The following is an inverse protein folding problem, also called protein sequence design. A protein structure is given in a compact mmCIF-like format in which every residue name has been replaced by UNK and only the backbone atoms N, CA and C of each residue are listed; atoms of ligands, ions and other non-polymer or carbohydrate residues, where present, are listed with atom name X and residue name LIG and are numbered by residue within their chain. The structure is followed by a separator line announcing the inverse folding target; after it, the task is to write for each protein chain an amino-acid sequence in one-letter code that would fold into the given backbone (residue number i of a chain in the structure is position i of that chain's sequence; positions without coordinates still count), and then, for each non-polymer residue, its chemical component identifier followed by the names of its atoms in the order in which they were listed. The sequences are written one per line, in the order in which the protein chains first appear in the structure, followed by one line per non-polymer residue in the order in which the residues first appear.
data_IF_106631293916
#
_entry.id   IF_106631293916
#
_cell.length_a   1.000
_cell.length_b   1.000
_cell.length_c   1.000
_cell.angle_alpha   90.00
_cell.angle_beta   90.00
_cell.angle_gamma   90.00
#
_symmetry.space_group_name_H-M   'P 1'
#
loop_
_entity.id
_entity.type
_entity.pdbx_description
1 polymer ?
#
# COMPACT_ATOMS: atom_id res chain seq x y z
N UNK A 1 1.67 -39.18 12.11
CA UNK A 1 0.78 -39.21 12.95
C UNK A 1 1.45 -38.19 13.98
N UNK A 2 2.36 -38.37 14.84
CA UNK A 2 2.95 -37.81 16.11
C UNK A 2 3.16 -36.01 15.41
N UNK A 3 3.95 -35.39 14.13
CA UNK A 3 4.13 -34.22 13.29
C UNK A 3 3.57 -33.48 13.32
N UNK A 4 1.88 -34.22 12.58
CA UNK A 4 0.78 -33.29 13.22
C UNK A 4 -0.24 -32.83 13.95
N UNK A 5 0.35 -33.61 14.59
CA UNK A 5 -0.28 -33.46 16.64
C UNK A 5 0.41 -32.40 17.15
N UNK A 6 1.63 -32.14 17.02
CA UNK A 6 2.72 -31.06 17.51
C UNK A 6 2.49 -30.00 16.58
N UNK A 7 1.93 -30.01 15.25
CA UNK A 7 1.91 -28.62 14.45
C UNK A 7 0.42 -28.26 15.20
N UNK A 8 -0.39 -29.04 15.52
CA UNK A 8 -1.64 -29.19 16.28
C UNK A 8 -1.62 -28.28 17.32
N UNK A 9 -0.28 -28.58 18.05
CA UNK A 9 -0.38 -27.99 19.80
C UNK A 9 0.12 -26.34 19.44
N UNK A 10 1.12 -26.43 18.70
CA UNK A 10 2.08 -24.90 18.50
C UNK A 10 0.55 -23.97 17.87
N UNK A 11 0.34 -24.74 17.31
CA UNK A 11 -0.84 -23.42 16.51
C UNK A 11 -1.91 -22.85 17.59
N UNK A 12 -2.18 -23.90 18.54
CA UNK A 12 -3.13 -24.45 19.59
C UNK A 12 -2.52 -23.38 20.39
N UNK A 13 -1.25 -22.88 20.50
CA UNK A 13 -0.31 -22.02 21.68
C UNK A 13 -0.11 -20.89 21.14
N UNK A 14 -0.13 -20.82 20.00
CA UNK A 14 -0.08 -19.10 19.15
C UNK A 14 -1.73 -18.93 19.32
N UNK A 15 -2.53 -19.44 19.01
CA UNK A 15 -3.77 -19.15 18.68
C UNK A 15 -4.53 -18.28 20.47
N UNK A 16 -3.98 -18.81 21.66
CA UNK A 16 -4.13 -18.61 22.90
C UNK A 16 -3.44 -17.29 23.02
N UNK A 17 -2.13 -17.51 22.41
CA UNK A 17 -0.94 -16.47 23.05
C UNK A 17 -1.64 -14.94 22.16
N UNK A 18 -1.99 -15.33 21.11
CA UNK A 18 -3.22 -14.03 20.38
C UNK A 18 -3.92 -13.40 21.09
N UNK A 19 -5.30 -14.47 20.95
CA UNK A 19 -6.48 -13.96 21.88
C UNK A 19 -5.96 -12.95 22.95
N UNK A 20 -4.30 -13.40 23.92
CA UNK A 20 -4.74 -13.11 25.32
C UNK A 20 -3.46 -11.82 25.62
N UNK A 21 -2.69 -11.32 23.98
CA UNK A 21 -1.92 -10.34 23.89
C UNK A 21 -2.54 -9.24 22.79
N UNK A 22 -3.25 -8.12 23.56
CA UNK A 22 -4.30 -7.57 22.30
C UNK A 22 -2.88 -6.55 21.53
N UNK A 23 -1.16 -6.17 21.87
CA UNK A 23 -0.24 -5.94 20.61
C UNK A 23 0.42 -6.63 19.75
N UNK A 24 0.13 -7.95 20.22
CA UNK A 24 0.24 -9.43 19.32
C UNK A 24 -0.42 -8.68 18.50
N UNK A 25 -1.72 -9.00 18.57
CA UNK A 25 -3.34 -8.66 17.96
C UNK A 25 -3.00 -7.57 17.11
N UNK A 26 -2.72 -6.73 17.33
CA UNK A 26 -2.83 -5.59 16.61
C UNK A 26 -1.08 -5.18 15.48
N UNK A 27 -0.37 -5.86 15.99
CA UNK A 27 0.78 -6.30 14.78
C UNK A 27 0.90 -7.15 13.78
N UNK A 28 -0.05 -8.20 13.93
CA UNK A 28 -0.17 -9.01 13.08
C UNK A 28 -1.78 -8.71 12.40
N UNK A 29 -2.67 -7.84 13.06
CA UNK A 29 -3.76 -6.93 11.97
C UNK A 29 -2.86 -6.33 11.31
N UNK A 30 -2.15 -5.65 11.66
CA UNK A 30 -1.34 -4.40 11.03
C UNK A 30 -0.53 -4.97 9.81
N UNK A 31 0.57 -5.85 9.93
CA UNK A 31 1.03 -6.52 8.92
C UNK A 31 -0.03 -7.13 7.46
N UNK A 32 -1.09 -8.00 7.86
CA UNK A 32 -2.10 -8.46 7.41
C UNK A 32 -2.92 -7.53 6.62
N UNK A 33 -3.21 -6.17 7.36
CA UNK A 33 -3.56 -4.75 6.31
C UNK A 33 -3.12 -4.56 5.33
N UNK A 34 -1.41 -4.33 5.52
CA UNK A 34 -0.24 -3.69 4.53
C UNK A 34 -0.70 -4.36 3.55
N UNK A 35 -0.51 -6.28 3.27
CA UNK A 35 -0.51 -7.08 2.23
C UNK A 35 -2.20 -6.97 1.43
N UNK A 36 -2.91 -6.98 2.35
CA UNK A 36 -4.66 -6.68 1.99
C UNK A 36 -4.74 -5.63 1.18
N UNK A 37 -3.84 -4.35 1.73
CA UNK A 37 -4.41 -3.43 0.52
C UNK A 37 -3.47 -3.20 -0.46
N UNK A 38 -2.43 -3.89 -1.05
CA UNK A 38 -1.37 -3.99 -1.48
C UNK A 38 -2.42 -5.42 -2.79
N UNK A 39 -2.60 -6.21 -2.35
CA UNK A 39 -3.70 -6.84 -3.08
C UNK A 39 -4.75 -6.00 -3.55
N UNK A 40 -4.94 -5.64 -2.96
CA UNK A 40 -6.65 -4.55 -3.43
C UNK A 40 -6.12 -3.64 -4.44
N UNK A 41 -4.82 -3.14 -4.46
CA UNK A 41 -4.24 -2.08 -5.06
C UNK A 41 -3.80 -2.90 -6.71
N UNK A 42 -3.16 -4.08 -6.39
CA UNK A 42 -2.88 -4.99 -7.45
C UNK A 42 -4.38 -5.09 -8.13
N UNK A 43 -5.37 -6.01 -7.43
CA UNK A 43 -6.50 -5.87 -8.33
C UNK A 43 -7.35 -5.03 -9.17
N UNK A 44 -7.09 -3.86 -8.31
CA UNK A 44 -8.02 -2.78 -9.24
C UNK A 44 -6.89 -2.83 -10.39
N UNK A 45 -5.60 -2.57 -10.46
CA UNK A 45 -4.54 -2.19 -11.76
C UNK A 45 -4.83 -2.92 -12.27
N UNK A 46 -4.89 -4.32 -12.08
CA UNK A 46 -5.55 -5.65 -13.40
C UNK A 46 -6.96 -5.31 -14.08
N UNK A 47 -7.77 -4.61 -13.41
CA UNK A 47 -9.28 -4.11 -13.79
C UNK A 47 -8.73 -2.80 -14.55
N UNK A 48 -7.71 -2.41 -14.80
CA UNK A 48 -7.96 -1.48 -15.46
C UNK A 48 -8.05 -1.45 -17.20
N UNK A 49 -9.08 -1.13 -17.61
CA UNK A 49 -9.20 -0.93 -19.37
C UNK A 49 -10.37 -2.36 -19.88
N UNK A 50 -10.41 -2.69 -18.21
CA UNK A 50 -11.95 -3.46 -18.87
C UNK A 50 -11.97 -5.23 -18.69
N UNK A 51 -10.52 -5.72 -19.12
CA UNK A 51 -10.31 -6.81 -18.83
C UNK A 51 -10.59 -7.44 -17.88
N UNK A 52 -10.64 -8.85 -17.62
CA UNK A 52 -10.68 -9.65 -16.43
C UNK A 52 -9.31 -9.59 -16.10
N UNK A 53 -8.82 -9.90 -14.48
CA UNK A 53 -7.56 -10.08 -13.67
C UNK A 53 -6.23 -11.03 -14.86
N UNK A 54 -6.70 -11.69 -15.88
CA UNK A 54 -5.71 -12.39 -16.75
C UNK A 54 -5.70 -11.29 -18.13
N UNK A 55 -4.93 -10.53 -18.37
CA UNK A 55 -4.17 -10.32 -19.37
C UNK A 55 -3.59 -10.82 -20.20
N UNK A 56 -3.51 -11.50 -21.33
CA UNK A 56 -2.56 -12.14 -21.95
C UNK A 56 -3.13 -13.46 -22.53
N UNK A 57 -3.10 -14.11 -24.12
CA UNK A 57 -3.13 -15.56 -24.06
C UNK A 57 -1.76 -16.31 -24.34
N UNK A 58 -1.40 -16.01 -23.44
CA UNK A 58 -0.18 -16.80 -23.29
C UNK A 58 0.69 -16.31 -21.51
N UNK A 59 1.68 -17.55 -21.65
CA UNK A 59 2.45 -17.59 -19.98
C UNK A 59 3.10 -16.08 -19.78
N UNK A 60 4.09 -15.78 -21.44
CA UNK A 60 4.88 -14.66 -21.40
C UNK A 60 4.10 -13.76 -21.27
N UNK A 61 2.85 -13.06 -21.91
CA UNK A 61 2.34 -11.96 -21.93
C UNK A 61 1.65 -12.18 -20.31
N UNK A 62 0.49 -12.87 -19.76
CA UNK A 62 0.88 -12.84 -18.25
C UNK A 62 1.53 -12.68 -17.36
N UNK A 63 3.12 -12.64 -17.51
CA UNK A 63 3.63 -12.45 -16.73
C UNK A 63 4.31 -11.02 -17.23
N UNK A 64 4.62 -10.60 -18.32
CA UNK A 64 4.80 -9.12 -18.22
C UNK A 64 3.51 -8.28 -17.63
N UNK A 65 2.40 -8.58 -17.91
CA UNK A 65 1.38 -7.97 -17.20
C UNK A 65 1.39 -7.96 -15.67
N UNK A 66 1.67 -9.13 -15.32
CA UNK A 66 1.95 -8.86 -13.72
C UNK A 66 2.92 -8.46 -13.42
N UNK A 67 4.46 -8.56 -14.08
CA UNK A 67 5.38 -7.45 -13.53
C UNK A 67 5.26 -5.95 -13.90
N UNK A 68 4.57 -5.40 -14.64
CA UNK A 68 3.81 -4.09 -15.24
C UNK A 68 2.86 -3.65 -14.03
N UNK A 69 1.90 -4.76 -13.85
CA UNK A 69 0.78 -4.09 -12.44
C UNK A 69 2.01 -3.96 -11.22
N UNK A 70 3.03 -4.46 -10.92
CA UNK A 70 3.89 -4.30 -9.84
C UNK A 70 4.41 -3.58 -9.80
N UNK A 71 5.16 -3.03 -10.95
CA UNK A 71 5.72 -1.56 -10.93
C UNK A 71 4.86 -0.44 -10.97
N UNK A 72 3.64 -0.43 -11.43
CA UNK A 72 2.64 0.80 -11.16
C UNK A 72 2.50 0.54 -9.51
N UNK A 73 1.96 -0.61 -9.20
CA UNK A 73 1.70 -0.84 -7.64
C UNK A 73 3.07 0.10 -6.76
N UNK A 74 4.09 -0.63 -7.43
CA UNK A 74 5.36 -0.11 -6.26
C UNK A 74 5.98 1.82 -6.84
N UNK A 75 5.18 2.22 -7.63
CA UNK A 75 5.34 3.62 -8.28
C UNK A 75 4.51 4.64 -7.15
N UNK A 76 3.14 4.03 -7.16
CA UNK A 76 2.15 4.72 -6.13
C UNK A 76 2.54 4.78 -4.75
N UNK A 77 3.10 3.39 -4.46
CA UNK A 77 3.30 3.28 -3.00
C UNK A 77 5.03 4.60 -2.78
N UNK A 78 5.43 4.09 -3.76
CA UNK A 78 6.67 5.25 -3.77
C UNK A 78 5.71 6.70 -3.92
N UNK A 79 4.97 7.44 -4.41
CA UNK A 79 4.65 8.48 -4.49
C UNK A 79 4.10 8.79 -3.32
N UNK A 80 2.89 7.95 -2.75
CA UNK A 80 2.50 7.81 -1.59
C UNK A 80 3.71 8.46 0.04
N UNK A 81 4.41 7.66 -0.64
CA UNK A 81 5.56 7.35 0.39
C UNK A 81 5.97 8.73 0.71
N UNK A 82 6.70 9.11 -0.32
CA UNK A 82 7.15 10.22 -0.26
C UNK A 82 6.84 11.86 -0.10
N UNK A 83 5.36 11.30 -0.26
CA UNK A 83 4.65 12.86 0.36
C UNK A 83 3.70 12.77 1.68
N UNK A 84 3.89 11.21 1.97
CA UNK A 84 3.80 11.27 3.94
C UNK A 84 5.23 11.52 4.53
N UNK A 85 6.17 11.34 3.79
CA UNK A 85 7.58 11.35 4.41
C UNK A 85 7.69 13.08 4.94
N UNK A 86 7.50 13.86 3.06
CA UNK A 86 7.38 15.43 3.55
C UNK A 86 6.98 15.96 4.47
N UNK A 87 5.28 15.42 4.96
CA UNK A 87 4.23 15.95 5.59
C UNK A 87 4.53 15.64 6.83
N UNK A 88 5.18 14.30 7.22
CA UNK A 88 6.06 14.28 8.46
C UNK A 88 7.40 14.98 8.64
N UNK A 89 7.90 15.45 8.22
CA UNK A 89 8.92 16.28 8.62
C UNK A 89 8.39 17.68 8.38
N UNK A 90 7.79 18.28 7.95
CA UNK A 90 6.91 19.71 8.40
C UNK A 90 6.13 19.52 8.91
N UNK A 91 5.94 18.49 9.33
CA UNK A 91 4.94 18.86 10.93
C UNK A 91 5.51 18.52 12.30
N UNK A 92 6.89 17.37 11.93
CA UNK A 92 7.42 17.26 13.07
C UNK A 92 8.55 18.88 13.38
N UNK A 93 8.73 19.61 12.50
CA UNK A 93 9.50 20.75 12.80
C UNK A 93 8.04 21.81 13.74
N UNK A 94 6.96 21.81 12.82
CA UNK A 94 6.03 22.56 13.53
C UNK A 94 5.34 22.24 14.70
N UNK A 95 6.24 21.09 15.44
CA UNK A 95 5.63 20.96 16.92
C UNK A 95 3.82 19.91 16.82
N UNK A 96 3.32 19.61 15.69
CA UNK A 96 1.88 19.46 15.70
C UNK A 96 1.45 18.01 16.02
N UNK A 97 1.48 17.69 16.82
CA UNK A 97 1.49 16.00 17.39
C UNK A 97 0.15 15.43 16.97
N UNK A 98 -0.87 16.74 16.53
CA UNK A 98 -2.52 16.42 16.17
C UNK A 98 -1.95 15.34 14.99
N UNK A 99 -1.12 16.26 13.76
CA UNK A 99 -0.91 16.00 12.49
C UNK A 99 -0.12 14.90 12.40
N UNK A 100 1.03 14.24 13.44
CA UNK A 100 1.47 13.45 13.43
C UNK A 100 1.14 12.30 13.56
N UNK A 101 -0.39 12.23 14.29
CA UNK A 101 -0.62 11.05 14.86
C UNK A 101 -2.14 10.51 13.25
N UNK A 102 -2.21 11.69 12.79
CA UNK A 102 -2.71 11.44 11.59
C UNK A 102 -2.13 10.47 10.21
N UNK A 103 -0.95 11.29 10.50
CA UNK A 103 -0.09 10.93 8.80
C UNK A 103 0.39 9.29 9.49
N UNK A 104 0.92 8.96 10.62
CA UNK A 104 0.84 7.51 10.94
C UNK A 104 -0.13 6.56 10.78
N UNK A 105 -1.41 7.46 10.50
CA UNK A 105 -2.52 6.33 10.19
C UNK A 105 -2.85 5.97 9.18
N UNK A 106 -1.93 6.97 8.19
CA UNK A 106 -1.95 6.67 6.64
C UNK A 106 -1.39 5.58 6.15
N UNK A 107 -2.25 4.88 5.03
CA UNK A 107 -1.63 3.90 4.32
C UNK A 107 -0.70 4.05 3.19
N UNK A 108 0.66 3.70 3.11
CA UNK A 108 1.08 4.20 1.29
C UNK A 108 0.53 3.47 0.35
N UNK A 109 -0.09 1.99 0.54
CA UNK A 109 -0.85 1.59 -0.40
C UNK A 109 -2.44 2.26 -0.53
N UNK A 110 -3.16 3.18 0.31
CA UNK A 110 -3.85 3.85 -0.27
C UNK A 110 -4.03 4.49 -1.44
N UNK A 111 -4.85 3.97 -2.27
CA UNK A 111 -4.94 4.12 -3.87
C UNK A 111 -6.64 4.66 -4.26
N UNK A 112 -7.19 4.81 -3.20
CA UNK A 112 -9.05 4.90 -3.31
C UNK A 112 -9.12 6.41 -4.12
N UNK A 113 -7.84 7.08 -3.75
CA UNK A 113 -7.81 9.05 -3.88
C UNK A 113 -7.16 8.95 -5.55
N UNK A 114 -6.79 7.75 -6.17
CA UNK A 114 -6.35 7.18 -7.65
C UNK A 114 -6.83 7.21 -8.58
N UNK A 115 -7.14 7.89 -9.87
CA UNK A 115 -7.74 7.51 -10.82
C UNK A 115 -7.01 6.89 -11.88
N UNK A 116 -7.33 5.01 -11.85
CA UNK A 116 -6.19 4.63 -12.35
C UNK A 116 -7.13 4.63 -14.00
N UNK A 117 -8.42 4.81 -14.13
CA UNK A 117 -9.01 4.52 -15.67
C UNK A 117 -9.24 5.89 -16.10
N UNK A 118 -8.40 6.50 -16.97
CA UNK A 118 -8.89 7.44 -17.24
C UNK A 118 -7.42 7.79 -18.96
N UNK A 119 -7.69 8.87 -20.16
CA UNK A 119 -6.76 9.46 -20.85
C UNK A 119 -5.79 9.89 -20.40
N UNK A 120 -4.23 9.80 -20.07
CA UNK A 120 -3.29 10.20 -19.39
C UNK A 120 -2.49 10.68 -21.29
N UNK A 121 -1.85 11.62 -20.87
CA UNK A 121 -1.07 11.87 -22.18
C UNK A 121 0.26 12.12 -21.59
N UNK A 122 1.90 11.51 -21.91
CA UNK A 122 3.01 12.12 -21.21
C UNK A 122 3.38 13.29 -21.66
N UNK A 123 3.75 14.14 -20.69
CA UNK A 123 3.95 15.37 -20.91
C UNK A 123 5.72 15.30 -21.42
N UNK A 124 5.80 15.37 -22.46
CA UNK A 124 7.33 15.48 -22.93
C UNK A 124 7.82 16.82 -22.72
N UNK A 125 7.72 17.74 -21.99
CA UNK A 125 8.56 18.78 -21.68
C UNK A 125 9.15 18.82 -20.32
N UNK A 126 9.32 17.60 -20.01
CA UNK A 126 10.54 16.90 -18.62
C UNK A 126 10.16 17.90 -17.34
N UNK A 127 8.94 18.58 -17.58
CA UNK A 127 8.43 19.12 -15.82
C UNK A 127 8.60 17.92 -15.37
N UNK A 128 8.99 17.80 -14.07
CA UNK A 128 9.10 16.89 -13.00
C UNK A 128 8.33 17.38 -11.76
N UNK A 129 7.51 16.66 -10.96
CA UNK A 129 6.56 17.19 -10.06
C UNK A 129 7.47 17.54 -8.92
N UNK A 130 7.02 18.31 -8.61
CA UNK A 130 7.52 19.50 -7.44
C UNK A 130 6.82 18.47 -6.34
N UNK A 131 7.44 18.01 -5.21
CA UNK A 131 6.71 17.10 -4.38
C UNK A 131 6.55 17.99 -2.77
N UNK A 132 7.50 18.86 -3.14
CA UNK A 132 7.58 20.11 -1.88
C UNK A 132 6.91 21.27 -2.23
N UNK A 133 6.53 21.75 -3.15
CA UNK A 133 5.40 22.39 -3.54
C UNK A 133 3.88 22.19 -3.50
N UNK A 134 3.96 20.55 -3.38
CA UNK A 134 2.65 20.15 -3.32
C UNK A 134 2.59 20.18 -1.87
N UNK A 135 3.29 19.82 -0.81
CA UNK A 135 2.83 19.27 -0.01
C UNK A 135 3.24 20.92 0.80
N UNK A 136 3.58 22.12 0.37
CA UNK A 136 3.62 23.39 0.78
C UNK A 136 2.07 23.64 1.07
N UNK A 137 1.27 23.81 0.31
CA UNK A 137 -0.35 23.68 0.30
C UNK A 137 -1.20 22.86 1.08
N UNK A 138 -0.61 22.21 1.63
CA UNK A 138 -1.46 21.29 2.22
C UNK A 138 -1.41 21.36 4.04
N UNK A 139 -2.43 21.80 4.30
CA UNK A 139 -2.48 21.71 5.68
C UNK A 139 -3.55 20.53 6.10
N UNK A 140 -2.81 20.37 7.85
CA UNK A 140 -3.64 19.06 8.41
C UNK A 140 -3.61 19.69 9.90
N UNK A 141 -4.84 19.90 10.30
CA UNK A 141 -5.09 21.06 11.30
C UNK A 141 -4.59 20.59 12.37
#
# INVERSE_FOLDING_TARGET
RAIFEFDKLIRSIYTLRYLRDPKLERSVHRSQNRIESYHQLRSTIAQVGGKKELTGHTDIEIEISNQCARLIANAIIYYNSAILSRLLTKYEESGNIKALALITQMSPAAWRHILLNGHYTFQSNGKVIDLDALVAGVELG
#
